data_IF_831559133984
#
_entry.id   IF_831559133984
#
_cell.length_a   1.000
_cell.length_b   1.000
_cell.length_c   1.000
_cell.angle_alpha   90.00
_cell.angle_beta   90.00
_cell.angle_gamma   90.00
#
_symmetry.space_group_name_H-M   'P 1'
#
loop_
_entity.id
_entity.type
_entity.pdbx_description
1 polymer ?
#
# COMPACT_ATOMS: atom_id res chain seq x y z
N UNK A 1 17.72 12.04 -40.59
CA UNK A 1 16.62 11.73 -41.44
C UNK A 1 15.19 11.36 -41.08
N UNK A 2 14.09 11.86 -41.25
CA UNK A 2 13.07 11.78 -41.60
C UNK A 2 12.35 10.82 -40.90
N UNK A 3 11.32 11.27 -39.84
CA UNK A 3 9.93 11.70 -40.68
C UNK A 3 8.95 10.30 -40.56
N UNK A 4 7.90 10.70 -39.86
CA UNK A 4 6.44 10.25 -39.81
C UNK A 4 6.04 8.58 -39.17
N UNK A 5 5.48 9.03 -38.24
CA UNK A 5 3.94 8.21 -37.98
C UNK A 5 3.27 9.25 -37.23
N UNK A 6 2.61 10.44 -37.43
CA UNK A 6 1.47 10.65 -37.13
C UNK A 6 0.32 9.72 -37.75
N UNK A 7 -0.91 9.77 -36.87
CA UNK A 7 -1.92 9.78 -37.35
C UNK A 7 -2.98 8.53 -37.33
N UNK A 8 -4.08 8.45 -36.51
CA UNK A 8 -5.13 7.33 -36.70
C UNK A 8 -5.49 6.68 -35.70
N UNK A 9 -6.17 6.56 -34.70
CA UNK A 9 -7.86 6.39 -34.62
C UNK A 9 -8.34 7.22 -33.54
N UNK A 10 -9.09 7.79 -34.05
CA UNK A 10 -10.40 8.27 -33.40
C UNK A 10 -11.40 7.50 -33.75
N UNK A 11 -12.68 7.20 -32.91
CA UNK A 11 -13.55 6.59 -33.05
C UNK A 11 -13.89 5.29 -31.98
N UNK A 12 -14.50 5.39 -31.21
CA UNK A 12 -16.01 5.09 -30.82
C UNK A 12 -16.99 5.60 -29.39
N UNK A 13 -17.34 5.87 -29.70
CA UNK A 13 -18.64 6.70 -28.49
C UNK A 13 -19.26 5.51 -28.87
N UNK A 14 -19.82 4.97 -27.96
CA UNK A 14 -21.19 4.28 -27.09
C UNK A 14 -22.02 4.43 -26.04
N UNK A 15 -22.55 5.66 -25.38
CA UNK A 15 -23.80 5.89 -25.05
C UNK A 15 -24.49 4.51 -24.64
N UNK A 16 -24.44 3.99 -23.27
CA UNK A 16 -25.89 3.19 -22.86
C UNK A 16 -26.02 4.24 -21.30
N UNK A 17 -27.25 4.90 -21.83
CA UNK A 17 -28.21 5.09 -20.58
C UNK A 17 -29.14 4.08 -20.77
N UNK A 18 -29.57 3.43 -19.64
CA UNK A 18 -30.72 2.75 -19.13
C UNK A 18 -30.99 3.21 -17.54
N UNK A 19 -31.98 4.47 -17.34
CA UNK A 19 -33.49 4.66 -17.40
C UNK A 19 -33.72 3.18 -16.49
N UNK A 20 -34.10 4.06 -15.37
CA UNK A 20 -35.51 4.07 -15.08
C UNK A 20 -36.47 2.45 -14.71
N UNK A 21 -37.02 2.55 -13.55
CA UNK A 21 -37.44 1.48 -13.14
C UNK A 21 -38.25 1.71 -11.62
N UNK A 22 -39.28 2.63 -11.81
CA UNK A 22 -40.07 2.80 -10.34
C UNK A 22 -41.51 2.13 -11.00
N UNK A 23 -41.62 1.17 -9.52
CA UNK A 23 -42.83 0.91 -9.61
C UNK A 23 -43.57 0.84 -8.01
N UNK A 24 -43.88 1.91 -8.05
CA UNK A 24 -44.91 1.92 -6.43
C UNK A 24 -46.21 0.53 -6.70
N UNK A 25 -46.66 -0.03 -5.41
CA UNK A 25 -47.40 -0.26 -5.13
C UNK A 25 -47.30 -0.95 -3.42
N UNK A 26 -47.80 -0.52 -2.58
CA UNK A 26 -49.47 -0.75 -1.48
C UNK A 26 -48.72 -1.88 -0.63
N UNK A 27 -48.36 -1.45 0.36
CA UNK A 27 -49.38 -1.69 1.59
C UNK A 27 -50.73 -3.30 2.00
N UNK A 28 -50.30 -3.92 2.50
CA UNK A 28 -50.80 -4.27 3.94
C UNK A 28 -50.15 -4.37 5.35
N UNK A 29 -50.40 -3.69 6.27
CA UNK A 29 -50.18 -4.03 7.40
C UNK A 29 -50.45 -5.89 7.96
N UNK A 30 -49.74 -6.49 8.31
CA UNK A 30 -50.38 -7.77 9.54
C UNK A 30 -49.31 -7.95 10.55
N UNK A 31 -50.16 -8.02 12.08
CA UNK A 31 -49.40 -7.85 13.11
C UNK A 31 -48.55 -8.63 13.76
N UNK A 32 -47.51 -8.08 14.39
CA UNK A 32 -46.98 -8.89 15.55
C UNK A 32 -46.86 -10.10 15.64
N UNK A 33 -46.39 -11.37 16.65
CA UNK A 33 -45.50 -10.28 17.84
C UNK A 33 -43.73 -10.80 17.72
N UNK A 34 -43.17 -9.63 18.52
CA UNK A 34 -41.76 -9.88 18.91
C UNK A 34 -41.53 -10.88 19.64
N UNK A 35 -40.55 -11.52 18.79
CA UNK A 35 -39.61 -12.35 19.75
C UNK A 35 -38.08 -11.16 19.95
N UNK A 36 -38.00 -10.71 21.03
CA UNK A 36 -36.59 -10.00 22.02
C UNK A 36 -36.01 -11.66 21.36
N UNK A 37 -34.96 -11.43 20.74
CA UNK A 37 -33.60 -12.11 20.28
C UNK A 37 -32.86 -11.40 20.74
N UNK A 38 -32.03 -11.59 22.11
CA UNK A 38 -30.95 -11.21 22.78
C UNK A 38 -29.37 -10.57 21.70
N UNK A 39 -29.87 -9.68 21.23
CA UNK A 39 -28.68 -8.96 20.48
C UNK A 39 -27.04 -9.39 21.19
N UNK A 40 -26.73 -10.43 21.05
CA UNK A 40 -25.44 -10.69 21.88
C UNK A 40 -24.60 -9.50 20.89
N UNK A 41 -24.07 -8.94 21.55
CA UNK A 41 -23.10 -7.62 21.01
C UNK A 41 -22.05 -8.42 21.19
N UNK A 42 -21.20 -9.31 20.21
CA UNK A 42 -19.97 -9.82 20.31
C UNK A 42 -19.47 -8.41 20.02
N UNK A 43 -18.55 -7.89 20.59
CA UNK A 43 -17.68 -7.17 20.93
C UNK A 43 -16.15 -7.48 19.84
N UNK A 44 -16.02 -6.86 18.88
CA UNK A 44 -14.48 -7.35 18.18
C UNK A 44 -13.82 -7.85 19.52
N UNK A 45 -13.36 -9.16 19.31
CA UNK A 45 -12.71 -9.76 20.21
C UNK A 45 -11.26 -8.94 19.52
N UNK A 46 -10.91 -8.02 19.75
CA UNK A 46 -9.06 -7.56 19.63
C UNK A 46 -8.21 -8.54 19.11
N UNK A 47 -8.11 -9.37 18.31
CA UNK A 47 -7.43 -10.37 17.83
C UNK A 47 -6.00 -10.11 18.58
N UNK A 48 -5.19 -10.35 19.44
CA UNK A 48 -3.57 -10.23 20.04
C UNK A 48 -3.29 -10.03 18.85
N UNK A 49 -2.81 -8.87 18.65
CA UNK A 49 -1.96 -9.09 17.10
C UNK A 49 -0.14 -9.44 17.80
N UNK A 50 -0.27 -10.15 17.21
CA UNK A 50 1.41 -11.50 18.22
C UNK A 50 2.56 -11.33 16.92
N UNK A 51 2.51 -10.17 15.81
CA UNK A 51 3.26 -9.99 15.06
C UNK A 51 4.14 -8.98 15.38
N UNK A 52 5.35 -8.96 14.97
CA UNK A 52 6.11 -7.88 15.34
C UNK A 52 6.16 -6.78 14.08
N UNK A 53 6.36 -5.66 14.51
CA UNK A 53 6.63 -4.91 13.29
C UNK A 53 7.51 -3.74 12.80
N UNK A 54 8.09 -4.19 11.44
CA UNK A 54 9.49 -4.05 11.28
C UNK A 54 9.11 -2.43 9.99
N UNK A 55 10.80 -1.37 10.28
CA UNK A 55 10.30 -0.26 9.82
C UNK A 55 11.43 -0.27 8.96
N UNK A 56 11.26 0.27 7.81
CA UNK A 56 11.99 0.83 6.71
C UNK A 56 12.18 1.94 6.61
N UNK A 57 13.43 2.68 6.73
CA UNK A 57 13.49 4.27 6.87
C UNK A 57 14.47 4.79 5.59
N UNK A 58 14.15 5.68 4.66
CA UNK A 58 14.97 6.17 3.93
C UNK A 58 15.50 7.45 3.84
N UNK A 59 16.67 7.52 3.74
CA UNK A 59 16.91 9.19 4.10
C UNK A 59 17.79 9.48 2.68
N UNK A 60 17.75 10.84 2.77
CA UNK A 60 19.13 11.00 1.63
C UNK A 60 20.29 11.44 2.49
N UNK A 61 21.81 11.55 1.74
CA UNK A 61 22.72 11.79 2.24
C UNK A 61 23.23 13.32 3.06
N UNK A 62 22.15 13.77 3.01
CA UNK A 62 21.88 15.14 4.50
C UNK A 62 21.23 13.84 5.66
N UNK A 63 20.88 13.02 5.62
CA UNK A 63 19.89 12.64 6.82
C UNK A 63 18.48 13.17 6.61
N UNK A 64 18.01 13.82 5.47
CA UNK A 64 16.61 14.35 5.25
C UNK A 64 15.17 13.07 4.85
N UNK A 65 14.44 12.80 4.98
CA UNK A 65 13.74 11.67 4.73
C UNK A 65 13.31 12.26 3.10
N UNK A 66 12.97 10.75 2.47
CA UNK A 66 12.66 10.49 0.98
C UNK A 66 11.57 10.20 1.23
N UNK A 67 10.08 10.68 0.84
CA UNK A 67 8.90 10.08 0.46
C UNK A 67 8.68 9.98 -0.82
N UNK A 68 7.76 9.02 -0.67
CA UNK A 68 7.35 7.91 -2.09
C UNK A 68 8.93 7.25 -2.70
N UNK A 69 9.29 6.96 -1.70
CA UNK A 69 10.61 5.76 -2.30
C UNK A 69 9.41 4.07 -2.60
N UNK A 70 9.83 3.46 -3.14
CA UNK A 70 8.85 2.04 -2.84
C UNK A 70 10.01 1.10 -2.96
N UNK A 71 9.73 1.04 -0.97
CA UNK A 71 10.59 -0.34 -0.38
C UNK A 71 10.01 -1.47 -0.80
N UNK A 72 10.69 -2.81 -0.86
CA UNK A 72 10.48 -3.77 -0.09
C UNK A 72 11.18 -4.78 0.77
N UNK A 73 10.22 -5.13 1.48
CA UNK A 73 11.35 -6.26 2.57
C UNK A 73 10.90 -7.87 2.11
N UNK A 74 11.59 -8.10 2.06
CA UNK A 74 11.87 -9.50 1.91
C UNK A 74 12.41 -10.44 2.70
N UNK A 75 11.90 -11.65 2.47
CA UNK A 75 12.40 -13.30 2.94
C UNK A 75 12.29 -14.00 2.29
N UNK A 76 11.43 -14.94 2.14
CA UNK A 76 10.54 -15.91 1.38
C UNK A 76 9.63 -15.11 -0.50
N UNK A 77 9.05 -14.30 0.39
CA UNK A 77 8.20 -12.96 -0.60
C UNK A 77 8.49 -11.42 -0.10
N UNK A 78 8.17 -10.97 -1.06
CA UNK A 78 8.79 -9.43 -0.81
C UNK A 78 7.55 -8.73 -0.85
N UNK A 79 7.40 -7.79 0.32
CA UNK A 79 6.27 -6.90 0.25
C UNK A 79 6.54 -5.61 0.19
N UNK A 80 6.14 -5.28 -1.03
CA UNK A 80 6.91 -3.50 -1.88
C UNK A 80 5.72 -2.60 -1.11
N UNK A 81 6.17 -1.39 -0.23
CA UNK A 81 5.69 -0.63 0.46
C UNK A 81 6.30 0.90 -0.03
N UNK A 82 5.55 2.11 0.05
CA UNK A 82 5.51 3.82 -0.39
C UNK A 82 5.94 4.21 1.07
N UNK A 83 7.58 4.68 0.91
CA UNK A 83 7.46 5.70 2.39
C UNK A 83 7.14 6.78 1.92
N UNK A 84 5.88 6.88 3.90
CA UNK A 84 5.39 8.49 3.88
C UNK A 84 6.71 9.74 3.66
N UNK A 85 5.31 10.89 4.37
CA UNK A 85 6.38 11.96 4.53
C UNK A 85 7.43 11.80 5.22
N UNK A 86 7.63 11.37 5.91
CA UNK A 86 8.87 10.84 6.92
C UNK A 86 9.97 10.29 6.44
N UNK A 87 9.53 9.25 5.07
CA UNK A 87 10.62 8.62 4.79
C UNK A 87 10.25 7.09 5.17
N UNK A 88 9.32 7.16 5.83
CA UNK A 88 9.21 5.67 6.71
C UNK A 88 8.42 4.77 5.87
N UNK A 89 8.41 3.35 5.73
CA UNK A 89 8.01 2.66 5.62
C UNK A 89 7.23 1.15 6.64
N UNK A 90 5.89 0.82 7.19
CA UNK A 90 6.18 0.31 8.28
C UNK A 90 5.10 -0.88 8.16
N UNK A 91 5.76 -2.23 8.27
CA UNK A 91 5.43 -3.66 8.16
C UNK A 91 4.61 -3.80 9.53
N UNK A 92 3.50 -3.55 9.65
CA UNK A 92 2.80 -4.59 10.75
C UNK A 92 2.51 -6.11 10.64
N UNK A 93 2.37 -6.78 11.96
CA UNK A 93 1.83 -8.21 11.81
C UNK A 93 2.66 -9.03 11.38
N UNK A 94 4.25 -9.01 11.12
CA UNK A 94 5.07 -9.43 10.49
C UNK A 94 5.71 -11.16 11.09
N UNK A 95 5.95 -12.02 10.89
CA UNK A 95 6.46 -12.88 11.58
C UNK A 95 8.03 -12.62 12.07
N UNK A 96 7.84 -12.95 13.19
CA UNK A 96 9.68 -12.46 13.45
C UNK A 96 10.89 -13.62 12.88
N UNK A 97 11.56 -12.82 12.45
CA UNK A 97 13.00 -13.52 11.28
C UNK A 97 14.06 -11.96 11.46
N UNK A 98 15.15 -13.11 11.34
CA UNK A 98 16.33 -12.69 11.09
C UNK A 98 16.82 -12.49 9.92
N UNK A 99 16.25 -13.04 8.97
CA UNK A 99 16.74 -13.52 7.50
C UNK A 99 15.91 -12.05 6.68
N UNK A 100 15.39 -10.69 6.98
CA UNK A 100 14.73 -9.99 6.55
C UNK A 100 15.92 -9.31 6.02
N UNK A 101 15.54 -8.59 4.74
CA UNK A 101 16.21 -7.48 3.61
C UNK A 101 15.45 -6.45 3.46
N UNK A 102 15.76 -5.37 3.20
CA UNK A 102 15.09 -4.40 2.64
C UNK A 102 15.84 -3.87 1.59
N UNK A 103 14.99 -3.07 0.71
CA UNK A 103 15.44 -2.31 -0.56
C UNK A 103 15.20 -1.38 -1.19
N UNK A 104 15.60 -0.75 -1.65
CA UNK A 104 14.49 0.65 -2.54
C UNK A 104 14.77 -0.06 -3.85
N UNK A 105 13.32 -0.43 -4.86
CA UNK A 105 12.55 -0.56 -5.79
C UNK A 105 12.75 0.36 -6.84
N UNK A 106 12.32 1.60 -6.54
CA UNK A 106 11.64 2.48 -7.04
C UNK A 106 11.83 4.01 -6.29
N UNK A 107 12.86 4.94 -7.29
CA UNK A 107 13.63 6.39 -6.41
C UNK A 107 12.53 7.14 -7.26
N UNK A 108 11.85 8.06 -6.12
CA UNK A 108 11.17 9.24 -6.40
C UNK A 108 12.00 10.07 -7.44
N UNK A 109 11.36 11.31 -7.78
CA UNK A 109 12.69 11.82 -8.84
C UNK A 109 13.41 13.03 -8.00
N UNK A 110 14.87 12.86 -8.19
CA UNK A 110 15.55 14.13 -7.21
C UNK A 110 16.30 12.49 -6.74
N UNK A 111 16.19 11.35 -6.62
CA UNK A 111 17.05 10.81 -6.09
C UNK A 111 17.62 9.69 -6.65
N UNK A 112 18.52 8.53 -6.52
CA UNK A 112 19.01 8.03 -7.11
C UNK A 112 19.60 6.51 -5.84
N UNK A 113 20.22 5.50 -6.49
CA UNK A 113 20.76 4.49 -5.10
C UNK A 113 21.92 5.06 -5.28
N UNK A 114 22.72 5.13 -4.09
CA UNK A 114 23.94 5.32 -3.46
C UNK A 114 24.50 4.01 -3.27
N UNK A 115 25.95 4.25 -4.29
CA UNK A 115 26.46 3.12 -4.47
C UNK A 115 26.37 1.92 -5.06
N UNK A 116 26.80 0.46 -4.49
CA UNK A 116 26.29 -0.49 -5.36
C UNK A 116 25.69 -1.34 -4.49
N UNK A 117 25.08 -1.27 -2.85
CA UNK A 117 24.51 -2.01 -1.63
C UNK A 117 23.21 -1.81 -2.54
N UNK A 118 22.59 -2.93 -2.91
CA UNK A 118 21.03 -2.82 -3.01
C UNK A 118 20.49 -3.22 -2.51
N UNK A 119 20.70 -4.51 -0.86
CA UNK A 119 20.20 -5.32 -0.31
C UNK A 119 20.78 -4.44 1.07
N UNK A 120 19.43 -4.52 2.00
CA UNK A 120 20.09 -4.11 3.40
C UNK A 120 19.65 -4.76 4.48
N UNK A 121 20.13 -5.90 4.86
CA UNK A 121 20.01 -6.79 5.94
C UNK A 121 19.78 -6.28 7.20
N UNK A 122 18.32 -6.62 7.99
CA UNK A 122 17.84 -6.51 9.13
C UNK A 122 19.02 -7.12 10.31
N UNK A 123 19.62 -8.32 10.43
CA UNK A 123 20.31 -9.01 10.91
C UNK A 123 19.91 -9.31 12.54
N UNK A 124 18.25 -9.65 12.47
CA UNK A 124 17.14 -9.16 13.62
C UNK A 124 16.85 -8.23 14.25
N UNK A 125 17.41 -7.02 13.65
CA UNK A 125 16.69 -5.61 14.08
C UNK A 125 14.75 -5.31 13.80
N UNK A 126 15.01 -4.69 14.23
CA UNK A 126 13.10 -4.47 13.73
C UNK A 126 13.28 -3.22 12.88
N UNK A 127 14.17 -2.19 12.94
CA UNK A 127 14.19 -0.98 11.94
C UNK A 127 15.80 -0.86 11.55
N UNK A 128 15.58 -0.48 10.20
CA UNK A 128 16.62 -0.46 9.33
C UNK A 128 16.49 0.73 8.33
N UNK A 129 17.48 1.39 7.98
CA UNK A 129 17.81 2.92 7.29
C UNK A 129 18.68 2.90 6.28
N UNK A 130 17.85 2.93 5.41
CA UNK A 130 18.73 2.95 3.38
C UNK A 130 18.87 4.89 3.22
N UNK A 131 20.16 4.69 2.99
CA UNK A 131 20.25 6.00 2.39
C UNK A 131 20.73 6.24 0.87
N UNK A 132 19.82 6.88 0.28
CA UNK A 132 19.87 7.21 -1.17
C UNK A 132 20.25 8.47 -1.38
N UNK A 133 21.02 8.61 -2.53
CA UNK A 133 21.47 9.98 -3.09
C UNK A 133 20.60 10.87 -4.28
N UNK A 134 20.84 12.18 -3.28
CA UNK A 134 20.09 13.36 -3.91
C UNK A 134 21.02 13.63 -5.44
N UNK A 135 19.84 13.75 -6.83
CA UNK A 135 20.53 13.71 -8.30
C UNK A 135 19.81 15.43 -8.13
N UNK A 136 20.66 16.48 -8.71
CA UNK A 136 20.07 17.92 -9.04
C UNK A 136 19.87 18.01 -9.97
#
# INVERSE_FOLDING_TARGET
>A
MKKLFAALLLVCMAVSLCACGASNATEPQDTTPAVTQPQVTEAPTEAEVTGVTYTVKVVDEGGNPVAGAMVQLCAEMCLPKLTDANGVAVYENMEERSDYKASVTVYPAGYEQLGDVTDHYLDGATEVTITVKAVA
#
